data_IF_647113838716
#
_entry.id   IF_647113838716
#
_cell.length_a   1.000
_cell.length_b   1.000
_cell.length_c   1.000
_cell.angle_alpha   90.00
_cell.angle_beta   90.00
_cell.angle_gamma   90.00
#
_symmetry.space_group_name_H-M   'P 1'
#
loop_
_entity.id
_entity.type
_entity.pdbx_description
1 polymer ?
#
# COMPACT_ATOMS: atom_id res chain seq x y z
N UNK A 1 -8.03 -12.58 4.52
CA UNK A 1 -8.08 -11.50 3.37
C UNK A 1 -7.28 -10.58 3.63
N UNK A 2 -7.47 -10.11 1.66
CA UNK A 2 -6.49 -8.66 1.60
C UNK A 2 -6.99 -7.46 1.54
N UNK A 3 -7.21 -6.04 1.74
CA UNK A 3 -7.88 -5.10 0.81
C UNK A 3 -6.87 -4.41 0.63
N UNK A 4 -7.36 -3.34 -0.54
CA UNK A 4 -6.28 -2.44 -1.15
C UNK A 4 -6.75 -1.08 -0.54
N UNK A 5 -5.36 -0.48 -0.54
CA UNK A 5 -5.61 1.22 -0.29
C UNK A 5 -5.17 1.82 -1.22
N UNK A 6 -6.17 2.42 -1.91
CA UNK A 6 -5.94 3.41 -3.48
C UNK A 6 -6.90 4.45 -3.28
N UNK A 7 -7.16 5.15 -2.51
CA UNK A 7 -7.86 6.60 -2.20
C UNK A 7 -7.35 7.22 -0.93
N UNK A 8 -7.80 8.27 -1.18
CA UNK A 8 -7.34 9.31 0.09
C UNK A 8 -8.70 8.87 1.24
N UNK A 9 -9.98 8.56 1.11
CA UNK A 9 -11.20 7.88 1.81
C UNK A 9 -10.24 6.70 2.73
N UNK A 10 -9.75 5.80 1.75
CA UNK A 10 -9.33 4.11 2.23
C UNK A 10 -8.15 4.81 3.25
N UNK A 11 -7.09 5.42 2.91
CA UNK A 11 -6.21 6.06 3.86
C UNK A 11 -6.58 6.87 4.84
N UNK A 12 -7.65 7.63 5.09
CA UNK A 12 -8.55 8.41 5.86
C UNK A 12 -9.31 7.32 6.90
N UNK A 13 -9.70 6.16 6.71
CA UNK A 13 -10.33 5.65 6.76
C UNK A 13 -9.96 3.54 7.50
N UNK A 14 -8.75 3.73 7.34
CA UNK A 14 -8.10 2.32 7.15
C UNK A 14 -8.63 1.62 8.72
N UNK A 15 -8.51 2.46 9.66
CA UNK A 15 -8.90 1.38 10.58
C UNK A 15 -10.27 0.96 11.08
N UNK A 16 -11.75 1.93 9.98
CA UNK A 16 -12.58 1.42 10.32
C UNK A 16 -13.04 -0.03 8.87
N UNK A 17 -11.99 0.24 8.01
CA UNK A 17 -12.54 -0.65 6.71
C UNK A 17 -11.29 -1.54 7.24
N UNK A 18 -10.62 -1.79 7.78
CA UNK A 18 -9.67 -3.25 8.60
C UNK A 18 -10.55 -4.03 9.63
N UNK A 19 -11.57 -4.52 9.15
CA UNK A 19 -12.60 -5.89 9.87
C UNK A 19 -11.76 -6.91 10.13
N UNK A 20 -12.59 -7.27 11.30
CA UNK A 20 -12.06 -8.89 11.72
C UNK A 20 -11.91 -10.05 10.65
N UNK A 21 -11.12 -10.36 10.23
CA UNK A 21 -10.65 -11.28 9.24
C UNK A 21 -9.51 -10.60 8.09
N UNK A 22 -9.47 -9.50 8.04
CA UNK A 22 -8.63 -8.69 6.99
C UNK A 22 -7.06 -9.13 7.72
N UNK A 23 -6.13 -9.68 7.02
CA UNK A 23 -5.23 -9.51 7.50
C UNK A 23 -3.63 -8.98 6.90
N UNK A 24 -3.97 -8.47 5.76
CA UNK A 24 -2.85 -7.72 4.82
C UNK A 24 -4.02 -6.37 4.05
N UNK A 25 -3.21 -5.00 4.53
CA UNK A 25 -3.40 -3.59 3.78
C UNK A 25 -2.61 -3.65 2.82
N UNK A 26 -2.80 -3.89 1.52
CA UNK A 26 -2.16 -3.89 0.50
C UNK A 26 -1.66 -2.29 -0.39
N UNK A 27 -1.07 -1.63 -0.70
CA UNK A 27 -0.98 -0.41 -1.31
C UNK A 27 -1.25 -0.51 -2.86
N UNK A 28 -1.44 0.45 -3.16
CA UNK A 28 -2.02 0.81 -5.00
C UNK A 28 -1.60 1.99 -5.14
N UNK A 29 -0.36 1.99 -4.91
CA UNK A 29 0.44 3.19 -5.16
C UNK A 29 0.22 3.99 -6.71
N UNK A 30 0.02 3.89 -7.62
CA UNK A 30 -0.69 4.15 -9.29
C UNK A 30 -1.94 4.58 -8.70
N UNK A 31 -3.08 4.05 -8.52
CA UNK A 31 -4.14 4.42 -8.32
C UNK A 31 -4.41 5.36 -7.07
N UNK A 32 -3.49 5.07 -5.85
CA UNK A 32 -3.76 6.71 -4.58
C UNK A 32 -3.33 7.66 -5.30
N UNK A 33 -1.80 7.49 -6.18
CA UNK A 33 -1.57 9.10 -6.79
C UNK A 33 -2.66 9.63 -7.86
N UNK A 34 -3.44 9.03 -8.76
CA UNK A 34 -4.26 9.58 -9.27
C UNK A 34 -5.52 9.84 -8.78
N UNK A 35 -6.26 9.03 -7.59
CA UNK A 35 -6.88 9.47 -6.58
C UNK A 35 -6.70 11.07 -6.01
N UNK A 36 -5.49 11.33 -5.56
CA UNK A 36 -4.67 11.84 -5.03
C UNK A 36 -4.82 13.54 -5.95
N UNK A 37 -4.43 13.19 -7.17
CA UNK A 37 -4.55 14.65 -7.91
C UNK A 37 -6.10 15.21 -7.63
N UNK A 38 -7.09 13.91 -8.00
CA UNK A 38 -8.58 15.10 -7.82
C UNK A 38 -8.81 15.53 -6.36
N UNK A 39 -7.94 15.15 -5.04
CA UNK A 39 -8.33 15.85 -3.99
C UNK A 39 -7.77 16.76 -3.47
N UNK A 40 -7.79 18.33 -3.89
CA UNK A 40 -7.19 18.82 -3.67
C UNK A 40 -7.36 20.10 -2.48
N UNK A 41 -6.31 19.77 -1.09
CA UNK A 41 -6.49 20.57 -0.21
C UNK A 41 -6.29 18.65 0.74
N UNK A 42 -6.09 17.77 0.77
CA UNK A 42 -5.96 16.69 1.38
C UNK A 42 -4.56 16.68 2.19
N UNK A 43 -4.59 16.77 3.52
CA UNK A 43 -3.33 16.86 4.58
C UNK A 43 -2.44 16.41 3.77
N UNK A 44 -2.48 15.40 3.38
CA UNK A 44 -0.88 14.40 2.76
C UNK A 44 -0.77 14.61 1.77
N UNK A 45 0.49 15.05 0.90
CA UNK A 45 1.25 15.08 -0.29
C UNK A 45 1.66 13.96 -0.99
N UNK A 46 2.09 13.33 -0.01
CA UNK A 46 2.58 12.10 -1.13
C UNK A 46 1.99 10.93 -0.91
N UNK A 47 2.30 10.14 -1.47
CA UNK A 47 1.81 8.47 -1.57
C UNK A 47 2.55 8.24 -0.47
N UNK A 48 3.90 8.45 -0.19
CA UNK A 48 4.61 7.52 1.11
C UNK A 48 4.16 8.43 2.19
N UNK A 49 3.92 9.48 2.58
CA UNK A 49 2.82 10.06 3.77
C UNK A 49 1.92 9.06 4.10
N UNK A 50 0.59 9.03 2.53
CA UNK A 50 -0.45 8.23 3.09
C UNK A 50 -0.11 6.60 3.38
N UNK A 51 1.02 5.96 3.23
CA UNK A 51 1.48 4.67 3.33
C UNK A 51 1.66 4.62 5.26
N UNK A 52 2.65 5.79 5.19
CA UNK A 52 3.20 5.99 6.53
C UNK A 52 2.06 6.42 7.67
N UNK A 53 0.88 7.26 7.24
CA UNK A 53 -0.30 7.36 8.27
C UNK A 53 -1.07 6.37 8.11
N UNK A 54 -1.39 5.41 7.13
CA UNK A 54 -2.00 4.46 7.15
C UNK A 54 -0.87 3.04 8.31
N UNK A 55 0.47 3.03 7.95
CA UNK A 55 0.84 2.07 8.80
C UNK A 55 0.53 2.82 10.38
N UNK A 56 0.93 4.16 10.63
CA UNK A 56 0.54 4.77 12.06
C UNK A 56 -0.51 4.47 12.74
N UNK A 57 -1.77 4.13 11.82
CA UNK A 57 -3.09 3.86 11.99
C UNK A 57 -3.37 2.42 12.45
N UNK A 58 -2.80 1.09 11.64
CA UNK A 58 -2.43 0.35 11.96
C UNK A 58 -1.67 -0.29 13.02
N UNK A 59 -0.83 0.19 13.82
CA UNK A 59 0.13 -0.09 14.91
C UNK A 59 -0.52 -0.99 15.68
N UNK A 60 0.22 -2.14 16.25
CA UNK A 60 -0.10 -2.63 17.58
C UNK A 60 -1.31 -3.34 16.71
N UNK A 61 -2.22 -3.50 15.57
CA UNK A 61 -3.20 -4.36 15.37
C UNK A 61 -2.68 -5.67 14.79
N UNK A 62 -1.62 -6.05 14.20
CA UNK A 62 -0.91 -7.27 14.18
C UNK A 62 -1.41 -7.16 12.24
N UNK A 63 -2.42 -6.17 11.67
CA UNK A 63 -2.52 -6.63 10.32
C UNK A 63 -0.66 -6.23 9.58
N UNK A 64 -0.94 -6.62 8.55
CA UNK A 64 0.54 -6.79 7.67
C UNK A 64 0.14 -6.04 7.11
N UNK A 65 1.67 -5.30 6.47
CA UNK A 65 1.52 -4.00 4.89
C UNK A 65 2.23 -4.57 3.83
N UNK A 66 1.73 -4.57 2.40
CA UNK A 66 2.16 -5.01 1.24
C UNK A 66 2.24 -4.07 0.08
N UNK A 67 3.21 -4.23 -0.61
CA UNK A 67 3.07 -3.29 -2.10
C UNK A 67 2.30 -4.40 -3.08
N UNK A 68 1.25 -3.44 -3.49
CA UNK A 68 0.25 -3.76 -4.68
C UNK A 68 1.00 -4.04 -6.16
N UNK A 69 1.66 -3.34 -5.89
CA UNK A 69 2.55 -3.10 -7.44
C UNK A 69 3.98 -4.26 -7.09
N UNK A 70 4.75 -4.32 -8.38
CA UNK A 70 6.18 -4.66 -8.16
C UNK A 70 7.32 -4.02 -7.56
N UNK A 71 7.96 -4.42 -6.58
CA UNK A 71 8.94 -3.10 -6.70
C UNK A 71 10.32 -3.85 -6.68
N UNK A 72 10.79 -3.31 -7.25
CA UNK A 72 12.14 -3.51 -7.47
C UNK A 72 13.38 -4.13 -6.16
N UNK A 73 14.27 -4.98 -6.00
CA UNK A 73 14.87 -4.85 -4.72
C UNK A 73 15.29 -4.05 -3.89
N UNK A 74 16.04 -3.47 -5.06
CA UNK A 74 16.83 -1.96 -4.41
C UNK A 74 15.73 -1.02 -3.93
N UNK A 75 15.02 -1.18 -3.90
CA UNK A 75 13.55 0.01 -3.61
C UNK A 75 13.11 -0.17 -2.39
N UNK A 76 13.29 -1.67 -1.83
CA UNK A 76 12.49 -2.24 -0.97
C UNK A 76 12.66 -1.67 0.01
N UNK A 77 14.15 -1.39 0.60
CA UNK A 77 14.33 -0.86 2.65
C UNK A 77 13.81 0.20 2.60
N UNK A 78 13.46 1.39 1.55
CA UNK A 78 12.90 2.57 1.96
C UNK A 78 11.43 2.09 2.85
N UNK A 79 10.77 1.09 2.04
CA UNK A 79 9.22 0.38 2.11
C UNK A 79 9.65 -0.64 3.47
N UNK A 80 10.70 -1.52 3.97
CA UNK A 80 10.86 -2.14 4.81
C UNK A 80 10.73 -1.11 6.13
N UNK A 81 11.37 0.02 5.97
CA UNK A 81 11.35 1.14 6.76
C UNK A 81 10.11 1.48 8.00
N UNK A 82 9.25 1.46 6.76
CA UNK A 82 7.63 1.93 7.15
C UNK A 82 7.01 0.60 7.49
N UNK A 83 7.40 -0.74 7.44
CA UNK A 83 6.82 -1.69 8.12
C UNK A 83 6.22 -2.70 6.90
N UNK A 84 6.39 -2.40 5.78
CA UNK A 84 5.83 -3.03 4.82
C UNK A 84 7.03 -4.39 4.65
N UNK A 85 6.48 -5.53 4.58
CA UNK A 85 6.86 -6.47 4.24
C UNK A 85 6.69 -7.74 3.21
N UNK A 86 5.28 -7.27 2.68
CA UNK A 86 5.21 -8.35 1.53
C UNK A 86 5.60 -7.30 0.36
N UNK A 87 5.88 -8.01 -0.89
CA UNK A 87 6.48 -7.10 -2.17
C UNK A 87 5.79 -8.36 -2.89
N UNK A 88 5.43 -7.95 -3.99
CA UNK A 88 4.87 -8.70 -5.45
C UNK A 88 5.79 -9.01 -6.06
N UNK A 89 6.14 -9.99 -7.08
CA UNK A 89 7.30 -10.50 -7.47
C UNK A 89 6.69 -9.98 -9.10
N UNK A 90 7.62 -10.37 -10.03
CA UNK A 90 7.05 -10.01 -11.20
C UNK A 90 6.87 -11.37 -11.37
N UNK A 91 5.40 -11.21 -12.28
CA UNK A 91 5.72 -12.53 -12.98
C UNK A 91 7.00 -13.16 -13.76
N UNK A 92 7.31 -14.14 -13.84
CA UNK A 92 8.22 -14.28 -15.33
C UNK A 92 7.21 -14.43 -16.29
N UNK A 93 8.34 -13.45 -17.16
CA UNK A 93 7.92 -13.69 -19.10
C UNK A 93 7.41 -14.60 -19.27
N UNK A 94 6.72 -15.11 -19.61
CA UNK A 94 6.21 -16.47 -20.98
C UNK A 94 8.03 -16.28 -21.54
N UNK A 95 8.73 -16.99 -20.93
CA UNK A 95 9.59 -17.16 -22.56
C UNK A 95 9.05 -17.78 -23.57
N UNK A 96 8.82 -17.15 -24.81
CA UNK A 96 8.11 -17.34 -25.56
C UNK A 96 9.70 -18.07 -26.51
N UNK A 97 9.35 -19.46 -26.75
CA UNK A 97 10.70 -20.56 -27.61
C UNK A 97 11.12 -19.52 -28.72
N UNK A 98 12.26 -19.08 -28.87
CA UNK A 98 13.21 -18.14 -30.16
C UNK A 98 12.41 -19.28 -31.37
#
# INVERSE_FOLDING_TARGET
MSIQVESVEAVTNIQKLAKPGVSVVTFGPNDLTFNMEGHVGYPLTSVDDCMRNVAAQLDGTGIRLAMGTPTKPEEREKYRDMGITLFQEVAPAEVAPA
#
